data_IF_396622929617
#
_entry.id   IF_396622929617
#
_cell.length_a   1.000
_cell.length_b   1.000
_cell.length_c   1.000
_cell.angle_alpha   90.00
_cell.angle_beta   90.00
_cell.angle_gamma   90.00
#
_symmetry.space_group_name_H-M   'P 1'
#
loop_
_entity.id
_entity.type
_entity.pdbx_description
1 polymer ?
#
# COMPACT_ATOMS: atom_id res chain seq x y z
N UNK A 1 -12.08 -7.91 -1.87
CA UNK A 1 -11.75 -8.10 -0.92
C UNK A 1 -10.61 -7.06 -0.70
N UNK A 2 -10.68 -6.50 0.49
CA UNK A 2 -9.76 -5.72 1.16
C UNK A 2 -8.38 -6.47 0.83
N UNK A 3 -7.57 -5.44 0.03
CA UNK A 3 -5.55 -5.73 0.19
C UNK A 3 -5.52 -6.05 1.55
N UNK A 4 -4.47 -6.97 1.89
CA UNK A 4 -3.63 -7.33 3.18
C UNK A 4 -1.99 -7.05 2.43
N UNK A 5 -1.61 -5.64 3.23
CA UNK A 5 -0.49 -5.33 2.88
C UNK A 5 0.21 -6.40 4.49
N UNK A 6 1.95 -6.77 4.40
CA UNK A 6 2.43 -7.24 4.96
C UNK A 6 4.01 -7.35 4.93
N UNK A 7 4.91 -6.97 5.78
CA UNK A 7 6.42 -7.14 5.94
C UNK A 7 6.75 -8.70 5.85
N UNK A 8 7.54 -9.26 4.96
CA UNK A 8 8.66 -10.16 5.01
C UNK A 8 9.94 -10.09 4.96
N UNK A 9 10.94 -9.99 5.98
CA UNK A 9 12.33 -9.34 6.32
C UNK A 9 12.00 -8.17 5.90
N UNK A 10 12.81 -7.31 4.98
CA UNK A 10 12.94 -6.09 4.43
C UNK A 10 12.42 -5.37 3.29
N UNK A 11 11.36 -6.40 2.67
CA UNK A 11 10.24 -5.90 1.88
C UNK A 11 9.07 -6.16 2.24
N UNK A 12 8.19 -5.31 1.56
CA UNK A 12 6.76 -5.23 1.68
C UNK A 12 5.95 -5.77 0.44
N UNK A 13 4.55 -6.30 1.18
CA UNK A 13 3.81 -7.34 -0.29
C UNK A 13 2.73 -6.98 0.12
N UNK A 14 1.88 -6.84 -1.09
CA UNK A 14 0.21 -6.95 -1.01
C UNK A 14 -0.26 -7.98 -1.45
N UNK A 15 -0.97 -8.66 -0.67
CA UNK A 15 -2.12 -9.76 -1.40
C UNK A 15 -3.67 -8.91 -1.56
N UNK A 16 -4.08 -9.57 -2.92
CA UNK A 16 -5.24 -9.46 -3.20
C UNK A 16 -5.76 -10.55 -4.06
N UNK A 17 -6.76 -11.05 -3.74
CA UNK A 17 -7.46 -12.33 -4.63
C UNK A 17 -6.79 -13.70 -4.58
N UNK A 18 -5.45 -13.81 -3.68
CA UNK A 18 -4.68 -15.12 -4.03
C UNK A 18 -3.65 -14.63 -4.82
N UNK A 19 -3.44 -13.16 -5.14
CA UNK A 19 -2.13 -12.73 -5.92
C UNK A 19 -1.16 -11.73 -4.82
N UNK A 20 -0.03 -12.56 -4.61
CA UNK A 20 1.31 -11.57 -4.03
C UNK A 20 1.58 -10.74 -4.48
N UNK A 21 2.02 -9.67 -4.69
CA UNK A 21 2.89 -8.68 -5.26
C UNK A 21 4.12 -7.71 -4.12
N UNK A 22 5.33 -7.76 -4.66
CA UNK A 22 6.06 -6.84 -4.03
C UNK A 22 5.78 -5.40 -4.27
N UNK A 23 5.83 -4.87 -2.88
CA UNK A 23 6.39 -3.73 -2.99
C UNK A 23 7.35 -2.85 -2.92
N UNK A 24 7.64 -1.99 -3.95
CA UNK A 24 9.05 -1.39 -3.98
C UNK A 24 8.95 0.12 -3.35
N UNK A 25 9.64 0.51 -2.82
CA UNK A 25 10.02 1.94 -2.21
C UNK A 25 10.36 2.94 -3.25
N UNK A 26 9.70 4.33 -3.11
CA UNK A 26 9.57 4.83 -4.40
C UNK A 26 10.39 6.28 -3.38
N UNK A 27 9.84 6.58 -2.42
CA UNK A 27 10.16 7.37 -0.58
C UNK A 27 9.83 6.67 0.31
N UNK A 28 9.17 7.48 1.28
CA UNK A 28 9.70 7.31 2.90
C UNK A 28 7.99 6.40 3.20
N UNK A 29 6.62 7.04 2.19
CA UNK A 29 5.35 6.70 2.33
C UNK A 29 5.03 5.93 0.90
N UNK A 30 5.82 6.20 0.19
CA UNK A 30 5.16 6.16 -1.16
C UNK A 30 5.58 4.89 -1.96
N UNK A 31 5.46 4.10 -2.30
CA UNK A 31 5.51 2.24 -3.10
C UNK A 31 5.03 2.21 -3.88
N UNK A 32 5.06 1.01 -4.71
CA UNK A 32 4.62 0.63 -6.74
C UNK A 32 4.81 -0.85 -6.62
N UNK A 33 4.45 -0.82 -7.53
CA UNK A 33 4.48 -2.72 -8.16
C UNK A 33 5.52 -2.40 -9.17
N UNK A 34 5.71 -3.30 -9.81
CA UNK A 34 6.25 -3.53 -10.99
C UNK A 34 5.46 -3.70 -11.89
N UNK A 35 6.09 -2.66 -13.45
CA UNK A 35 4.63 -3.19 -14.32
C UNK A 35 3.29 -2.27 -14.19
N UNK A 36 3.46 -1.45 -13.14
CA UNK A 36 1.90 -0.76 -13.27
C UNK A 36 2.44 0.40 -12.40
N UNK A 37 1.77 1.24 -13.67
CA UNK A 37 1.61 2.76 -13.53
C UNK A 37 0.88 3.26 -12.31
N UNK A 38 1.17 3.05 -11.22
CA UNK A 38 0.15 3.58 -10.17
C UNK A 38 1.19 3.42 -8.33
N UNK A 39 0.82 4.60 -7.58
CA UNK A 39 1.60 4.68 -6.69
C UNK A 39 0.51 4.00 -5.58
N UNK A 40 1.24 3.59 -4.12
CA UNK A 40 0.76 3.01 -2.96
C UNK A 40 1.39 3.82 -1.38
N UNK A 41 0.38 5.03 -1.07
CA UNK A 41 0.63 5.65 -0.34
C UNK A 41 -0.07 5.28 0.59
N UNK A 42 0.59 5.06 2.33
CA UNK A 42 0.71 4.89 3.34
C UNK A 42 0.49 6.32 4.52
N UNK A 43 -0.85 6.31 4.82
CA UNK A 43 -0.96 7.79 5.54
C UNK A 43 -1.05 7.81 7.01
N UNK A 44 -0.06 8.07 7.87
CA UNK A 44 0.09 7.89 9.52
C UNK A 44 -0.67 8.70 9.92
N UNK A 45 -1.42 9.04 10.81
CA UNK A 45 -2.64 9.38 11.81
C UNK A 45 -1.44 10.37 13.00
N UNK A 46 -1.75 11.44 13.40
CA UNK A 46 -1.37 12.51 14.82
C UNK A 46 -0.41 11.16 15.39
N UNK A 47 -0.91 10.58 15.87
CA UNK A 47 -0.42 8.82 17.05
C UNK A 47 0.90 8.59 16.18
N UNK A 48 1.31 8.46 14.65
CA UNK A 48 2.06 8.18 13.95
C UNK A 48 2.15 6.69 13.31
N UNK A 49 0.50 5.84 13.82
CA UNK A 49 0.32 4.82 13.23
C UNK A 49 -0.60 5.40 12.16
N UNK A 50 0.16 4.12 11.02
CA UNK A 50 -1.03 3.53 9.47
C UNK A 50 -2.08 3.41 10.24
N UNK A 51 -2.99 4.58 9.22
CA UNK A 51 -4.60 4.42 9.58
C UNK A 51 -4.75 4.23 8.30
N UNK A 52 -4.34 4.64 6.88
CA UNK A 52 -5.04 3.97 5.93
C UNK A 52 -3.87 4.02 4.98
N UNK A 53 -4.49 3.01 3.82
CA UNK A 53 -3.53 2.79 2.20
C UNK A 53 -4.19 3.72 1.12
N UNK A 54 -3.50 4.21 0.12
CA UNK A 54 -4.15 5.21 -0.90
C UNK A 54 -3.39 4.02 -2.07
N UNK A 55 -4.29 3.96 -2.47
CA UNK A 55 -3.85 3.33 -4.27
C UNK A 55 -4.75 4.15 -5.33
N UNK A 56 -3.05 5.21 -5.44
CA UNK A 56 -3.06 5.98 -6.49
C UNK A 56 -3.22 5.36 -8.12
N UNK A 57 -4.20 5.46 -8.84
CA UNK A 57 -4.19 4.57 -10.25
C UNK A 57 -5.02 5.51 -11.35
N UNK A 58 -4.71 5.70 -12.09
CA UNK A 58 -5.40 6.18 -13.57
C UNK A 58 -6.85 7.87 -12.99
N UNK A 59 -5.71 8.69 -12.61
CA UNK A 59 -5.71 9.90 -11.75
C UNK A 59 -6.82 9.63 -10.50
N UNK A 60 -7.28 8.56 -10.01
CA UNK A 60 -8.61 8.32 -8.86
C UNK A 60 -7.16 7.91 -7.30
N UNK A 61 -7.98 8.21 -6.60
CA UNK A 61 -7.11 7.68 -4.74
C UNK A 61 -8.31 6.30 -4.49
N UNK A 62 -7.78 5.54 -4.37
CA UNK A 62 -8.51 4.41 -3.71
C UNK A 62 -8.24 3.97 -2.38
N UNK A 63 -8.95 4.57 -1.25
CA UNK A 63 -8.82 4.95 -0.12
C UNK A 63 -9.27 3.33 1.11
N UNK A 64 -8.12 2.81 1.50
CA UNK A 64 -8.67 1.56 2.49
C UNK A 64 -8.08 2.16 3.79
N UNK A 65 -9.36 2.33 4.75
CA UNK A 65 -9.09 2.61 6.18
C UNK A 65 -8.39 1.54 6.47
N UNK A 66 -7.68 1.04 7.64
CA UNK A 66 -6.90 0.04 8.81
C UNK A 66 -8.35 -0.26 9.40
N UNK A 67 -8.98 -1.26 9.50
CA UNK A 67 -9.96 -1.27 10.75
C UNK A 67 -9.46 -2.02 11.56
N UNK A 68 -9.60 -0.65 12.97
CA UNK A 68 -9.06 -1.56 13.71
C UNK A 68 -9.71 -2.03 14.93
#
# INVERSE_FOLDING_TARGET
MPSRVFAEGENLFTERNGKREQLFPESIDIFFRKGVEGRILFRTSADGKVNALIDRRNNEDVIWKRKS
#
